data_IF_025780823303
#
_entry.id   IF_025780823303
#
_cell.length_a   1.000
_cell.length_b   1.000
_cell.length_c   1.000
_cell.angle_alpha   90.00
_cell.angle_beta   90.00
_cell.angle_gamma   90.00
#
_symmetry.space_group_name_H-M   'P 1'
#
loop_
_entity.id
_entity.type
_entity.pdbx_description
1 polymer ?
#
# COMPACT_ATOMS: atom_id res chain seq x y z
N UNK A 1 14.70 -11.52 13.67
CA UNK A 1 14.35 -12.19 12.47
C UNK A 1 14.44 -11.38 11.73
N UNK A 2 14.65 -11.59 9.92
CA UNK A 2 14.92 -10.58 8.98
C UNK A 2 13.17 -10.57 8.68
N UNK A 3 12.51 -9.66 8.42
CA UNK A 3 11.60 -9.44 7.70
C UNK A 3 11.12 -10.45 6.14
N UNK A 4 12.16 -9.88 5.79
CA UNK A 4 11.92 -10.76 4.10
C UNK A 4 11.67 -12.53 4.16
N UNK A 5 12.54 -13.00 5.42
CA UNK A 5 12.77 -14.46 5.78
C UNK A 5 10.92 -15.11 6.81
N UNK A 6 10.56 -13.89 7.52
CA UNK A 6 9.42 -14.52 7.95
C UNK A 6 7.90 -14.03 6.53
N UNK A 7 8.12 -12.99 5.90
CA UNK A 7 7.52 -13.20 4.72
C UNK A 7 7.92 -14.29 3.55
N UNK A 8 8.74 -14.71 3.27
CA UNK A 8 8.80 -15.91 2.64
C UNK A 8 8.04 -17.19 3.28
N UNK A 9 8.51 -17.69 4.39
CA UNK A 9 7.67 -18.36 5.20
C UNK A 9 6.47 -18.31 4.76
N UNK A 10 5.53 -17.34 5.04
CA UNK A 10 4.02 -16.72 5.19
C UNK A 10 3.26 -17.40 3.84
N UNK A 11 4.77 -17.33 2.66
CA UNK A 11 4.28 -17.40 1.37
C UNK A 11 4.35 -19.13 0.72
N UNK A 12 5.18 -19.21 1.13
CA UNK A 12 5.77 -21.21 0.60
C UNK A 12 4.64 -21.92 0.77
N UNK A 13 3.51 -21.47 0.81
CA UNK A 13 2.29 -22.09 -0.01
C UNK A 13 1.79 -21.76 -0.65
N UNK A 14 1.75 -20.81 -1.18
CA UNK A 14 1.52 -20.31 -2.68
C UNK A 14 2.47 -20.33 -3.73
N UNK A 15 3.87 -20.76 -3.43
CA UNK A 15 5.33 -21.00 -4.36
C UNK A 15 5.86 -22.33 -3.50
N UNK A 16 5.28 -23.51 -4.11
CA UNK A 16 5.66 -24.32 -3.82
C UNK A 16 7.95 -25.14 -3.87
N UNK A 17 7.85 -24.01 -5.09
CA UNK A 17 9.49 -24.30 -5.46
C UNK A 17 10.19 -23.30 -4.04
N UNK A 18 9.98 -22.30 -3.21
CA UNK A 18 10.57 -21.91 -2.36
C UNK A 18 11.26 -22.41 -1.54
N UNK A 19 10.19 -23.88 -1.09
CA UNK A 19 10.75 -25.57 -0.49
C UNK A 19 11.86 -25.60 -0.67
N UNK A 20 12.36 -25.74 -1.89
CA UNK A 20 13.19 -26.58 -2.78
C UNK A 20 14.44 -26.32 -3.46
N UNK A 21 13.92 -24.61 -3.20
CA UNK A 21 15.40 -23.79 -3.80
C UNK A 21 15.94 -23.19 -2.91
N UNK A 22 17.29 -22.60 -2.90
CA UNK A 22 18.10 -21.64 -2.57
C UNK A 22 17.56 -20.56 -3.11
N UNK A 23 17.52 -19.18 -2.21
CA UNK A 23 16.66 -18.23 -2.82
C UNK A 23 17.74 -17.26 -2.39
N UNK A 24 18.03 -17.20 -3.72
CA UNK A 24 19.47 -15.11 -2.95
C UNK A 24 18.72 -13.94 -3.73
N UNK A 25 18.18 -13.03 -2.86
CA UNK A 25 17.72 -11.90 -2.91
C UNK A 25 18.53 -10.67 -3.19
N UNK A 26 18.49 -10.14 -3.98
CA UNK A 26 19.60 -8.89 -4.45
C UNK A 26 18.33 -7.74 -4.70
N UNK A 27 18.36 -6.54 -3.86
CA UNK A 27 17.98 -5.62 -3.67
C UNK A 27 18.12 -3.87 -4.02
N UNK A 28 17.66 -2.69 -4.56
CA UNK A 28 18.17 -1.73 -4.17
C UNK A 28 17.22 -0.53 -4.69
N UNK A 29 17.14 0.18 -3.73
CA UNK A 29 16.38 1.19 -3.67
C UNK A 29 16.84 2.36 -4.54
N UNK A 30 16.02 3.19 -5.12
CA UNK A 30 16.39 4.38 -6.07
C UNK A 30 15.85 5.77 -5.12
N UNK A 31 15.54 5.61 -3.70
CA UNK A 31 15.65 6.65 -3.01
C UNK A 31 15.95 6.48 -1.12
N UNK A 32 15.93 7.07 -0.99
CA UNK A 32 16.61 6.72 1.02
C UNK A 32 16.09 6.05 1.63
N UNK A 33 16.09 4.83 2.49
CA UNK A 33 15.56 3.80 2.79
C UNK A 33 15.36 4.22 3.97
N UNK A 34 13.36 4.16 5.03
CA UNK A 34 13.20 4.64 6.27
C UNK A 34 12.93 5.95 6.17
N UNK A 35 12.36 6.75 5.28
CA UNK A 35 12.70 8.25 4.87
C UNK A 35 11.12 8.71 4.58
N UNK A 36 10.29 7.45 5.19
CA UNK A 36 8.72 7.45 5.39
C UNK A 36 8.07 7.50 2.76
N UNK A 37 8.84 6.75 2.56
CA UNK A 37 8.62 6.63 1.11
C UNK A 37 8.09 5.36 0.71
N UNK A 38 7.68 4.82 1.74
CA UNK A 38 7.02 3.77 1.47
C UNK A 38 7.82 2.25 1.39
N UNK A 39 9.29 2.61 1.39
CA UNK A 39 10.72 1.76 0.86
C UNK A 39 9.83 0.07 0.97
N UNK A 40 9.26 -0.48 2.21
CA UNK A 40 8.50 -1.61 2.35
C UNK A 40 7.50 -1.80 1.62
N UNK A 41 6.46 -1.20 1.26
CA UNK A 41 5.55 -0.88 -0.21
C UNK A 41 5.94 -2.12 -1.35
N UNK A 42 6.94 -0.94 -2.05
CA UNK A 42 7.82 -1.12 -2.95
C UNK A 42 8.73 -2.12 -3.34
N UNK A 43 9.08 -2.53 -2.36
CA UNK A 43 10.17 -4.05 -2.13
C UNK A 43 9.37 -5.28 -1.93
N UNK A 44 8.31 -5.32 -1.39
CA UNK A 44 7.31 -6.12 -1.26
C UNK A 44 6.71 -6.34 -2.58
N UNK A 45 6.19 -5.49 -3.09
CA UNK A 45 5.29 -5.30 -4.60
C UNK A 45 6.71 -6.24 -5.51
N UNK A 46 7.67 -5.51 -5.51
CA UNK A 46 8.94 -6.07 -6.09
C UNK A 46 9.12 -7.57 -5.92
N UNK A 47 9.74 -7.73 -4.90
CA UNK A 47 9.70 -9.15 -4.85
C UNK A 47 8.68 -10.40 -4.97
N UNK A 48 7.46 -9.60 -5.05
CA UNK A 48 5.95 -11.02 -5.16
C UNK A 48 5.97 -10.72 -6.83
N UNK A 49 6.20 -9.72 -7.48
CA UNK A 49 6.21 -9.61 -8.74
C UNK A 49 7.82 -10.61 -9.28
N UNK A 50 8.38 -10.60 -8.82
CA UNK A 50 9.85 -11.90 -9.28
C UNK A 50 9.08 -13.28 -8.70
N UNK A 51 8.73 -13.77 -7.65
CA UNK A 51 8.74 -15.12 -7.67
C UNK A 51 7.20 -15.21 -8.38
N UNK A 52 6.11 -14.45 -9.15
CA UNK A 52 4.92 -14.87 -9.66
C UNK A 52 5.58 -15.08 -11.20
N UNK A 53 6.49 -14.13 -11.61
CA UNK A 53 7.10 -13.99 -12.71
C UNK A 53 7.88 -15.02 -12.89
N UNK A 54 8.72 -15.83 -11.89
CA UNK A 54 9.40 -17.04 -11.64
C UNK A 54 8.46 -18.07 -12.05
N UNK A 55 7.18 -18.26 -11.39
CA UNK A 55 6.37 -19.39 -11.32
C UNK A 55 5.77 -18.82 -13.15
N UNK A 56 5.74 -18.08 -13.59
CA UNK A 56 4.57 -17.83 -14.87
C UNK A 56 5.97 -18.62 -15.73
N UNK A 57 7.43 -18.82 -15.72
CA UNK A 57 8.23 -19.22 -16.48
C UNK A 57 7.63 -20.62 -16.63
N UNK A 58 7.12 -21.42 -15.50
CA UNK A 58 7.07 -22.34 -15.33
C UNK A 58 5.84 -23.00 -15.52
N UNK A 59 4.57 -21.58 -16.07
CA UNK A 59 3.17 -22.21 -16.49
C UNK A 59 2.83 -20.54 -17.38
N UNK A 60 3.45 -20.63 -19.06
CA UNK A 60 2.74 -20.10 -20.21
C UNK A 60 1.90 -19.68 -20.42
N UNK A 61 0.80 -20.56 -19.86
CA UNK A 61 -0.98 -19.84 -19.70
C UNK A 61 -1.13 -19.21 -19.16
N UNK A 62 -0.29 -18.51 -18.06
CA UNK A 62 -0.27 -17.54 -16.87
C UNK A 62 -1.09 -16.66 -17.52
N UNK A 63 -2.19 -15.69 -17.27
CA UNK A 63 -2.71 -14.49 -17.80
C UNK A 63 -1.95 -13.19 -17.32
N UNK A 64 -1.70 -12.32 -17.97
CA UNK A 64 -1.50 -10.89 -17.22
C UNK A 64 -2.48 -10.76 -16.39
N UNK A 65 -3.65 -10.80 -16.24
CA UNK A 65 -4.76 -10.50 -14.80
C UNK A 65 -4.27 -11.47 -13.93
N UNK A 66 -4.13 -12.84 -13.97
CA UNK A 66 -3.71 -13.57 -13.00
C UNK A 66 -2.47 -13.06 -12.15
N UNK A 67 -1.78 -12.83 -13.39
CA UNK A 67 0.09 -12.50 -12.73
C UNK A 67 -0.28 -11.26 -11.96
N UNK A 68 -0.77 -10.54 -11.91
CA UNK A 68 -0.72 -8.81 -11.64
C UNK A 68 -2.19 -9.19 -10.18
N UNK A 69 -3.18 -9.89 -10.14
CA UNK A 69 -4.02 -10.38 -9.02
C UNK A 69 -2.93 -11.41 -7.96
N UNK A 70 -2.22 -12.13 -8.56
CA UNK A 70 -1.27 -13.10 -7.76
C UNK A 70 -0.37 -12.11 -7.07
N UNK A 71 0.06 -11.46 -7.70
CA UNK A 71 1.25 -10.55 -7.07
C UNK A 71 1.09 -9.67 -5.94
N UNK A 72 -0.40 -8.57 -6.69
CA UNK A 72 -0.80 -7.99 -5.80
C UNK A 72 -1.16 -8.90 -4.32
N UNK A 73 -1.85 -10.06 -4.19
CA UNK A 73 -2.13 -10.57 -2.84
C UNK A 73 -0.91 -11.04 -2.27
N UNK A 74 0.24 -11.78 -2.97
CA UNK A 74 0.96 -12.27 -2.35
C UNK A 74 1.99 -10.76 -1.48
N UNK A 75 2.25 -9.28 -2.58
CA UNK A 75 2.42 -8.23 -1.97
C UNK A 75 1.76 -7.83 -0.72
N UNK A 76 1.00 -7.69 -0.54
CA UNK A 76 -0.20 -7.27 0.67
C UNK A 76 0.26 -8.53 1.94
N UNK A 77 0.71 -9.63 1.93
CA UNK A 77 0.99 -10.16 2.95
C UNK A 77 2.20 -9.56 3.71
N UNK A 78 3.38 -9.31 2.36
CA UNK A 78 4.75 -8.58 3.06
C UNK A 78 4.26 -6.82 3.56
N UNK A 79 3.50 -6.31 3.07
CA UNK A 79 3.38 -5.34 3.46
C UNK A 79 1.58 -4.85 2.73
N UNK A 80 0.94 -4.78 4.26
CA UNK A 80 -0.73 -4.40 3.32
C UNK A 80 -0.92 -3.41 1.86
N UNK A 81 -0.43 -2.23 2.39
CA UNK A 81 0.03 -0.64 0.99
C UNK A 81 0.33 -1.98 -0.40
N UNK A 82 1.67 -2.38 -0.15
CA UNK A 82 2.34 -2.95 -1.44
C UNK A 82 1.40 -3.49 -2.42
N UNK A 83 0.18 -4.12 -1.94
CA UNK A 83 -0.96 -4.62 -2.82
C UNK A 83 -1.45 -3.39 -3.92
N UNK A 84 -1.69 -1.99 -3.83
CA UNK A 84 -1.43 -1.10 -4.57
C UNK A 84 -0.61 -0.70 -5.64
N UNK A 85 0.90 -1.27 -5.59
CA UNK A 85 1.90 -1.10 -6.10
C UNK A 85 2.04 -1.82 -7.59
N UNK A 86 1.40 -2.70 -7.74
CA UNK A 86 1.29 -3.83 -8.89
C UNK A 86 0.36 -3.02 -10.24
N UNK A 87 -0.14 -2.30 -10.26
CA UNK A 87 -1.01 -1.20 -10.86
C UNK A 87 -1.06 -0.45 -10.72
N UNK A 88 -1.20 0.92 -11.69
CA UNK A 88 -1.69 2.34 -11.75
C UNK A 88 -2.16 2.87 -12.91
N UNK A 89 -2.50 3.95 -12.98
CA UNK A 89 -1.99 5.03 -11.92
C UNK A 89 -2.66 5.50 -10.88
N UNK A 90 -3.67 4.72 -10.86
CA UNK A 90 -4.93 5.13 -9.43
C UNK A 90 -5.50 3.63 -9.29
N UNK A 91 -5.10 3.05 -7.81
CA UNK A 91 -5.37 1.59 -6.90
C UNK A 91 -6.47 1.70 -5.69
N UNK A 92 -7.31 1.76 -5.72
CA UNK A 92 -8.15 1.00 -4.72
C UNK A 92 -7.51 -0.29 -3.77
N UNK A 93 -7.57 -0.23 -2.68
CA UNK A 93 -7.37 -1.20 -2.30
C UNK A 93 -8.10 -1.82 -0.65
N UNK A 94 -9.23 -2.58 -0.27
CA UNK A 94 -10.27 -2.82 0.40
C UNK A 94 -11.47 -2.45 0.02
N UNK A 95 -12.35 -3.45 0.70
CA UNK A 95 -13.56 -3.47 0.55
C UNK A 95 -14.58 -2.01 0.56
N UNK A 96 -14.91 -1.67 0.16
CA UNK A 96 -15.74 -0.14 -0.36
C UNK A 96 -16.76 -0.49 -1.08
N UNK A 97 -18.40 0.40 -0.69
CA UNK A 97 -19.36 0.49 -1.46
C UNK A 97 -19.14 1.19 -2.88
N UNK A 98 -17.90 2.32 -2.65
CA UNK A 98 -17.67 3.36 -4.01
C UNK A 98 -17.04 2.63 -5.16
N UNK A 99 -16.87 1.06 -4.82
CA UNK A 99 -16.03 0.21 -5.66
C UNK A 99 -16.87 -1.01 -6.10
N UNK A 100 -17.44 -1.88 -6.61
CA UNK A 100 -17.63 -3.20 -6.28
C UNK A 100 -17.06 -4.26 -6.39
N UNK A 101 -15.90 -3.86 -7.36
CA UNK A 101 -14.74 -4.79 -7.90
C UNK A 101 -13.25 -4.74 -6.66
N UNK A 102 -13.93 -3.82 -5.69
CA UNK A 102 -12.70 -3.61 -4.63
C UNK A 102 -12.52 -4.62 -3.65
N UNK A 103 -11.48 -5.09 -3.03
CA UNK A 103 -11.57 -6.20 -2.16
C UNK A 103 -10.43 -6.17 -1.36
N UNK A 104 -10.75 -6.74 -0.53
CA UNK A 104 -9.25 -6.92 0.77
C UNK A 104 -7.92 -7.53 0.46
N UNK A 105 -8.36 -8.88 -0.71
CA UNK A 105 -7.46 -9.49 -0.93
C UNK A 105 -6.56 -9.01 -1.90
N UNK A 106 -6.52 -7.84 -2.75
CA UNK A 106 -6.14 -7.59 -3.67
C UNK A 106 -5.92 -5.97 -3.98
N UNK A 107 -5.15 -5.08 -4.53
CA UNK A 107 -5.43 -3.93 -5.57
C UNK A 107 -6.51 -4.20 -6.38
N UNK A 108 -7.03 -3.12 -6.94
CA UNK A 108 -8.15 -3.21 -8.07
C UNK A 108 -7.64 -1.80 -9.08
N UNK A 109 -7.52 -1.70 -9.68
CA UNK A 109 -7.21 -0.97 -10.78
C UNK A 109 -8.50 0.16 -11.26
N UNK A 110 -8.49 1.27 -10.95
CA UNK A 110 -9.55 1.77 -11.42
C UNK A 110 -9.26 3.01 -12.43
N UNK A 111 -8.17 3.26 -13.20
CA UNK A 111 -7.70 4.51 -14.06
C UNK A 111 -8.16 4.84 -14.55
N UNK A 112 -9.62 3.75 -15.13
CA UNK A 112 -9.95 3.61 -15.95
C UNK A 112 -11.92 4.48 -16.33
N UNK A 113 -12.32 4.96 -14.54
CA UNK A 113 -12.89 5.48 -14.35
C UNK A 113 -12.44 6.83 -13.81
N UNK A 114 -11.54 7.00 -13.57
CA UNK A 114 -10.53 8.36 -13.14
C UNK A 114 -10.16 9.49 -14.29
N UNK A 115 -10.49 10.58 -14.02
CA UNK A 115 -9.94 12.17 -14.92
C UNK A 115 -8.50 11.77 -14.79
N UNK A 116 -8.32 12.41 -16.64
CA UNK A 116 -7.10 12.25 -16.69
C UNK A 116 -5.98 13.25 -16.19
N UNK A 117 -6.51 14.35 -15.19
CA UNK A 117 -6.09 14.85 -14.19
C UNK A 117 -5.14 14.46 -13.06
N UNK A 118 -6.12 13.12 -12.43
CA UNK A 118 -5.23 12.69 -11.59
C UNK A 118 -4.29 11.36 -12.33
N UNK A 119 -3.85 11.23 -13.62
CA UNK A 119 -3.41 9.80 -13.81
C UNK A 119 -1.70 10.49 -13.63
N UNK A 120 -1.01 11.67 -14.16
CA UNK A 120 -0.03 12.05 -13.98
C UNK A 120 0.29 13.27 -13.01
N UNK A 121 0.12 12.81 -11.87
CA UNK A 121 0.74 12.89 -10.90
C UNK A 121 2.63 13.26 -10.45
N UNK A 122 2.56 14.35 -10.50
CA UNK A 122 4.42 14.46 -9.62
C UNK A 122 4.22 14.39 -8.42
N UNK A 123 5.29 13.06 -7.80
CA UNK A 123 5.48 13.35 -6.23
C UNK A 123 6.61 14.10 -6.00
N UNK A 124 6.88 14.96 -5.10
CA UNK A 124 8.14 15.92 -4.81
C UNK A 124 8.41 15.30 -2.98
N UNK A 125 9.12 14.74 -2.84
CA UNK A 125 9.39 14.62 -1.68
C UNK A 125 10.32 15.30 -0.67
N UNK A 126 10.34 16.29 -0.14
CA UNK A 126 10.75 16.80 1.00
C UNK A 126 11.80 16.45 1.98
N UNK A 127 12.88 15.82 1.91
CA UNK A 127 13.71 15.25 3.25
C UNK A 127 14.29 16.46 4.02
N UNK A 128 13.58 16.28 5.32
CA UNK A 128 13.82 17.40 6.26
C UNK A 128 14.76 16.90 7.44
N UNK A 129 14.55 15.82 7.69
CA UNK A 129 15.64 15.10 8.18
C UNK A 129 15.83 13.23 7.86
N UNK A 130 17.06 13.60 7.26
CA UNK A 130 17.29 12.10 6.39
C UNK A 130 17.83 10.95 7.55
N UNK A 131 17.43 11.25 8.50
CA UNK A 131 18.00 9.79 9.98
C UNK A 131 16.90 8.89 9.77
N UNK A 132 16.86 7.79 10.63
CA UNK A 132 16.24 7.17 10.82
C UNK A 132 14.74 7.51 11.47
N UNK A 133 13.68 6.91 11.36
CA UNK A 133 12.39 7.34 11.96
C UNK A 133 12.44 6.21 13.09
N UNK A 134 12.06 7.29 14.03
CA UNK A 134 12.36 6.74 15.60
C UNK A 134 11.02 6.03 16.34
N UNK A 135 10.21 6.01 15.16
CA UNK A 135 8.93 4.51 15.15
C UNK A 135 8.57 4.17 13.99
N UNK A 136 8.05 3.00 13.65
CA UNK A 136 8.38 2.29 12.72
C UNK A 136 6.73 2.23 12.30
N UNK A 137 6.30 2.20 10.66
CA UNK A 137 4.93 2.98 10.42
C UNK A 137 3.70 1.39 10.87
N UNK A 138 4.16 0.19 11.34
CA UNK A 138 3.86 -0.62 11.91
C UNK A 138 3.32 0.03 13.57
N UNK A 139 4.37 0.32 13.90
CA UNK A 139 4.07 0.62 15.25
C UNK A 139 3.25 1.95 15.73
N UNK A 140 3.00 3.17 14.33
CA UNK A 140 2.25 3.99 14.51
C UNK A 140 0.58 3.21 14.25
N UNK A 141 0.87 2.30 13.50
CA UNK A 141 -0.52 1.85 12.98
C UNK A 141 -1.08 1.10 14.38
N UNK A 142 -0.04 0.48 15.10
CA UNK A 142 -0.79 0.03 16.69
C UNK A 142 -1.40 1.10 17.36
N UNK A 143 -0.75 2.36 17.67
CA UNK A 143 -1.22 2.73 18.80
C UNK A 143 -2.68 3.41 18.31
N UNK A 144 -2.90 3.36 17.04
CA UNK A 144 -4.42 3.42 16.32
C UNK A 144 -5.34 3.23 17.10
N UNK A 145 -5.09 1.08 17.05
CA UNK A 145 -6.10 0.57 17.53
C UNK A 145 -6.89 0.36 18.62
N UNK A 146 -5.58 1.22 19.99
CA UNK A 146 -6.30 1.21 20.75
C UNK A 146 -6.71 2.97 21.22
N UNK A 147 -6.56 3.66 20.09
CA UNK A 147 -7.50 5.12 20.61
C UNK A 147 -8.83 5.34 20.68
N UNK A 148 -9.18 6.34 21.18
CA UNK A 148 -11.14 5.94 21.45
C UNK A 148 -11.39 6.92 20.10
N UNK A 149 -10.74 7.63 19.58
CA UNK A 149 -11.53 8.33 18.40
C UNK A 149 -11.02 7.22 17.01
N UNK A 150 -10.52 6.39 16.95
CA UNK A 150 -10.27 5.52 15.86
C UNK A 150 -11.59 4.52 15.09
N UNK A 151 -12.71 4.55 15.79
CA UNK A 151 -13.89 3.85 15.41
C UNK A 151 -14.23 5.41 13.91
N UNK A 152 -14.76 6.44 14.79
CA UNK A 152 -14.99 7.34 14.24
C UNK A 152 -14.51 7.86 12.87
N UNK A 153 -12.79 7.74 13.14
CA UNK A 153 -12.38 8.07 12.11
C UNK A 153 -11.72 7.29 11.10
N UNK A 154 -12.28 6.03 11.35
CA UNK A 154 -12.53 5.29 10.49
C UNK A 154 -13.77 5.21 9.62
N UNK A 155 -14.78 5.68 10.15
CA UNK A 155 -16.09 5.75 9.26
C UNK A 155 -16.10 7.49 8.77
N UNK A 156 -15.64 8.35 9.04
CA UNK A 156 -15.19 9.27 8.04
C UNK A 156 -14.09 8.64 6.39
N UNK A 157 -12.88 7.93 6.86
CA UNK A 157 -12.31 7.53 6.18
C UNK A 157 -13.45 6.90 4.73
N UNK A 158 -14.32 6.20 5.49
CA UNK A 158 -15.26 5.49 4.34
C UNK A 158 -16.17 6.02 3.72
N UNK A 159 -16.61 7.11 4.31
CA UNK A 159 -16.96 8.05 3.57
C UNK A 159 -16.64 9.09 2.45
N UNK A 160 -15.11 9.37 3.00
CA UNK A 160 -14.45 10.44 2.18
C UNK A 160 -13.78 9.23 0.75
N UNK A 161 -13.81 8.24 1.22
CA UNK A 161 -13.51 7.58 -0.55
C UNK A 161 -15.22 7.34 -1.17
N UNK A 162 -15.86 7.00 -0.89
CA UNK A 162 -17.21 7.52 -1.56
C UNK A 162 -17.02 8.92 -1.94
N UNK A 163 -16.76 9.43 -1.55
CA UNK A 163 -17.00 11.30 -2.22
C UNK A 163 -15.65 11.17 -2.77
N UNK A 164 -14.45 10.76 -2.71
CA UNK A 164 -13.68 10.65 -3.69
C UNK A 164 -13.32 10.19 -5.01
N UNK A 165 -14.64 8.99 -4.96
CA UNK A 165 -15.10 8.12 -6.32
C UNK A 165 -15.82 9.55 -7.07
N UNK A 166 -16.24 9.94 -6.82
CA UNK A 166 -16.93 11.28 -7.68
C UNK A 166 -16.30 12.22 -7.95
N UNK A 167 -15.37 12.66 -6.85
CA UNK A 167 -14.36 13.88 -7.45
C UNK A 167 -13.15 13.54 -8.08
N UNK A 168 -12.70 11.64 -8.25
CA UNK A 168 -11.43 11.72 -8.80
C UNK A 168 -12.37 11.45 -10.66
N UNK A 169 -13.64 11.30 -10.89
CA UNK A 169 -14.22 10.87 -11.68
C UNK A 169 -14.67 12.55 -12.47
N UNK A 170 -14.45 12.84 -11.81
CA UNK A 170 -15.03 14.43 -12.46
C UNK A 170 -13.83 15.71 -12.65
N UNK A 171 -12.87 15.07 -12.26
CA UNK A 171 -11.56 15.84 -12.23
C UNK A 171 -11.40 17.06 -11.35
N UNK A 172 -12.44 17.08 -10.16
CA UNK A 172 -12.72 17.83 -9.17
C UNK A 172 -11.13 18.09 -8.15
N UNK A 173 -9.99 19.02 -8.55
CA UNK A 173 -8.72 19.26 -7.78
C UNK A 173 -9.04 19.86 -6.61
N UNK A 174 -9.85 20.86 -6.49
CA UNK A 174 -9.65 21.12 -5.06
C UNK A 174 -10.70 20.70 -3.84
N UNK A 175 -11.61 19.77 -4.26
CA UNK A 175 -12.19 19.05 -2.99
C UNK A 175 -11.09 17.41 -2.73
N UNK A 176 -10.76 17.14 -3.72
CA UNK A 176 -8.99 16.22 -3.47
C UNK A 176 -8.28 17.11 -2.75
N UNK A 177 -7.95 17.82 -3.30
CA UNK A 177 -6.62 18.74 -2.32
C UNK A 177 -7.20 18.58 -0.45
N UNK A 178 -8.77 18.83 -0.25
CA UNK A 178 -9.17 19.03 0.41
C UNK A 178 -9.51 17.98 1.41
N UNK A 179 -9.73 17.01 0.87
CA UNK A 179 -9.74 15.80 1.47
C UNK A 179 -9.03 14.84 1.64
N UNK A 180 -7.24 15.00 1.07
CA UNK A 180 -6.51 14.10 1.34
C UNK A 180 -5.82 15.10 2.44
N UNK A 181 -5.57 16.21 2.08
CA UNK A 181 -5.12 17.38 3.50
C UNK A 181 -5.94 16.78 4.79
N UNK A 182 -6.78 17.14 4.84
CA UNK A 182 -7.49 16.58 6.19
C UNK A 182 -7.42 14.79 6.43
N UNK A 183 -7.11 13.87 5.44
CA UNK A 183 -6.61 12.06 5.59
C UNK A 183 -5.43 12.27 6.38
N UNK A 184 -4.86 13.34 6.26
CA UNK A 184 -3.41 13.47 6.78
C UNK A 184 -3.35 13.60 8.10
N UNK A 185 -4.08 14.86 8.15
CA UNK A 185 -4.27 16.01 9.87
C UNK A 185 -4.92 14.94 10.26
N UNK A 186 -6.01 13.85 10.18
CA UNK A 186 -6.89 12.86 11.32
C UNK A 186 -6.03 11.75 11.53
N UNK A 187 -5.30 11.31 10.68
CA UNK A 187 -3.99 10.44 10.99
C UNK A 187 -3.00 11.00 12.11
N UNK A 188 -2.82 12.30 11.77
CA UNK A 188 -1.45 12.36 12.60
C UNK A 188 -2.11 13.07 14.32
N UNK A 189 -3.54 13.23 14.19
CA UNK A 189 -4.37 13.57 15.29
C UNK A 189 -4.54 12.59 16.39
N UNK A 190 -4.97 11.39 15.47
CA UNK A 190 -4.81 10.19 16.11
C UNK A 190 -3.63 10.00 16.99
N UNK A 191 -2.42 9.46 16.35
CA UNK A 191 -0.95 9.27 17.08
C UNK A 191 -0.59 10.76 18.16
N UNK A 192 -0.87 11.62 17.96
CA UNK A 192 -0.99 12.75 18.90
C UNK A 192 -1.77 12.47 20.34
N UNK A 193 -3.06 11.83 19.98
CA UNK A 193 -4.03 11.58 21.01
C UNK A 193 -3.54 10.04 21.41
N UNK A 194 -2.94 9.52 20.89
CA UNK A 194 -2.56 7.86 21.82
C UNK A 194 -1.74 7.97 22.81
N UNK A 195 -1.99 6.43 23.57
CA UNK A 195 -1.00 6.57 24.35
C UNK A 195 0.11 5.40 24.24
N UNK A 196 1.43 5.35 24.17
CA UNK A 196 1.87 6.67 24.83
C UNK A 196 1.78 7.89 23.16
N UNK A 197 1.57 9.26 23.20
CA UNK A 197 1.70 10.26 22.37
C UNK A 197 2.90 9.90 21.44
N UNK A 198 2.32 10.47 20.04
CA UNK A 198 3.58 10.40 19.08
C UNK A 198 3.47 11.71 18.49
N UNK A 199 4.29 12.02 17.90
CA UNK A 199 4.53 13.45 17.28
C UNK A 199 4.96 13.00 16.18
N UNK A 200 4.67 12.74 15.15
CA UNK A 200 5.26 12.51 13.56
C UNK A 200 6.39 13.40 13.10
N UNK A 201 6.27 14.48 13.11
CA UNK A 201 7.84 15.35 12.82
C UNK A 201 7.58 16.19 14.06
#
# INVERSE_FOLDING_TARGET
>A
ENKTRIFLKKIEKFFPFIINHDIEIKSNNTFPHSSGIASSASSMAALSSCLVDFEKMGNTTMSDEYFYKKASFIARIGSGSASRSLYGPIVIWGESKAYKTSNDLFGTDISNQTHDIFKEFNDTILIIDPGQKKISSSQGHELMNKNPFSSQRYEIAKKNVLDLKEILKSGDLDHFISITESEALMIHSLMLTSNPSYILM
#
